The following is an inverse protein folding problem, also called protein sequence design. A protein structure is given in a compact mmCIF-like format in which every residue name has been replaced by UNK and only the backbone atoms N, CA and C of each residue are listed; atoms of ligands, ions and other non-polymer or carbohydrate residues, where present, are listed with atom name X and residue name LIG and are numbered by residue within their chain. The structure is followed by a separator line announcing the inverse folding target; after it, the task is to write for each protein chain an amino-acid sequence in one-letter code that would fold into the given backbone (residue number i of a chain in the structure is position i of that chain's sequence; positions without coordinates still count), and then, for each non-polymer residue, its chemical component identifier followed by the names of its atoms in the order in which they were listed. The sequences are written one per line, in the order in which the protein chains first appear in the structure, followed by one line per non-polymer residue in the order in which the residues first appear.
data_IF_481793066641
#
_entry.id   IF_481793066641
#
_cell.length_a   1.000
_cell.length_b   1.000
_cell.length_c   1.000
_cell.angle_alpha   90.00
_cell.angle_beta   90.00
_cell.angle_gamma   90.00
#
_symmetry.space_group_name_H-M   'P 1'
#
loop_
_entity.id
_entity.type
_entity.pdbx_description
1 polymer ?
#
# COMPACT_ATOMS: atom_id res chain seq x y z
N UNK A 1 12.75 29.22 4.46
CA UNK A 1 12.07 29.59 6.29
C UNK A 1 10.70 29.57 5.85
N UNK A 2 9.85 29.37 6.39
CA UNK A 2 8.19 29.46 6.00
C UNK A 2 7.60 30.40 5.81
N UNK A 3 5.96 30.53 5.09
CA UNK A 3 5.09 31.40 5.92
C UNK A 3 5.06 31.77 7.36
N UNK A 4 5.12 30.86 8.37
CA UNK A 4 5.26 31.27 9.70
C UNK A 4 5.91 31.77 10.12
N UNK A 5 7.23 32.02 9.71
CA UNK A 5 8.63 32.53 10.07
C UNK A 5 9.05 33.99 9.43
N UNK A 6 7.72 34.62 9.36
CA UNK A 6 8.69 35.58 8.25
C UNK A 6 9.69 36.24 9.21
N UNK A 7 11.02 36.61 8.19
CA UNK A 7 12.07 38.21 8.90
C UNK A 7 11.20 39.37 8.96
N UNK A 8 11.75 39.74 9.88
CA UNK A 8 11.54 40.90 10.17
C UNK A 8 11.82 42.18 9.12
N UNK A 9 11.25 42.64 8.20
CA UNK A 9 11.14 44.04 7.34
C UNK A 9 12.53 44.78 7.71
N UNK A 10 13.56 45.77 7.45
CA UNK A 10 13.81 46.93 8.35
C UNK A 10 13.04 48.02 7.05
N UNK A 11 12.83 49.02 7.26
CA UNK A 11 12.69 50.75 6.81
C UNK A 11 13.63 50.91 6.03
N UNK A 12 13.47 51.29 4.89
CA UNK A 12 14.07 51.57 4.22
C UNK A 12 15.25 50.49 3.39
N UNK A 13 15.28 49.22 3.22
CA UNK A 13 16.09 48.85 3.07
C UNK A 13 15.27 47.51 1.75
N UNK A 14 15.77 47.90 0.61
CA UNK A 14 14.83 46.79 -0.40
C UNK A 14 15.98 46.51 -1.55
N UNK A 15 16.01 44.89 -1.53
CA UNK A 15 17.57 44.88 -2.23
C UNK A 15 17.05 43.88 -3.03
N UNK A 16 17.80 43.81 -4.25
CA UNK A 16 17.01 42.77 -5.87
C UNK A 16 18.10 41.70 -6.10
N UNK A 17 18.02 40.44 -6.24
CA UNK A 17 19.44 39.79 -6.00
C UNK A 17 19.09 39.99 -8.06
N UNK A 18 20.52 39.98 -8.50
CA UNK A 18 20.32 39.91 -9.76
C UNK A 18 20.31 38.26 -10.76
N UNK A 19 20.66 37.52 -10.16
CA UNK A 19 20.52 36.19 -10.36
C UNK A 19 19.22 35.56 -10.55
N UNK A 20 18.25 35.64 -9.43
CA UNK A 20 17.41 34.84 -9.28
C UNK A 20 15.53 36.26 -8.97
N UNK A 21 16.21 37.06 -9.52
CA UNK A 21 15.34 37.97 -9.50
C UNK A 21 14.42 38.36 -8.38
N UNK A 22 14.59 37.80 -7.09
CA UNK A 22 14.04 37.96 -5.78
C UNK A 22 14.21 39.40 -5.04
N UNK A 23 12.82 39.71 -4.58
CA UNK A 23 13.57 41.15 -3.72
C UNK A 23 13.39 40.82 -2.09
N UNK A 24 14.25 41.08 -1.12
CA UNK A 24 14.75 41.51 0.21
C UNK A 24 14.34 42.34 0.80
N UNK A 25 13.51 42.59 1.86
CA UNK A 25 13.90 43.61 2.75
C UNK A 25 14.38 43.69 4.46
N UNK A 26 15.14 42.29 4.19
CA UNK A 26 16.56 42.31 5.40
C UNK A 26 17.68 41.48 5.04
N UNK A 27 18.67 42.47 5.17
CA UNK A 27 20.26 42.63 4.72
C UNK A 27 20.86 41.09 5.43
N UNK A 28 20.30 40.55 6.28
CA UNK A 28 20.53 39.17 7.07
C UNK A 28 20.20 37.84 5.93
N UNK A 29 18.95 38.82 5.32
CA UNK A 29 17.93 37.53 5.02
C UNK A 29 18.44 37.29 3.50
N UNK A 30 19.02 38.61 2.89
CA UNK A 30 19.68 38.74 1.30
C UNK A 30 21.08 37.71 1.59
N UNK A 31 21.46 38.47 2.35
CA UNK A 31 23.05 37.62 2.77
C UNK A 31 23.40 36.08 2.79
N UNK A 32 22.40 35.43 3.87
CA UNK A 32 21.74 33.86 3.95
C UNK A 32 21.19 33.23 2.49
N UNK A 33 20.83 34.16 1.60
CA UNK A 33 20.82 33.90 0.79
C UNK A 33 21.42 33.51 -0.67
N UNK A 34 22.56 34.71 -0.59
CA UNK A 34 24.12 34.11 -1.51
C UNK A 34 24.77 32.82 -0.81
N UNK A 35 24.77 33.15 0.37
CA UNK A 35 26.06 32.10 1.36
C UNK A 35 25.40 30.80 1.11
N UNK A 36 24.32 30.48 1.18
CA UNK A 36 23.30 29.22 0.94
C UNK A 36 22.98 28.80 -0.16
N UNK A 37 23.07 29.64 -1.72
CA UNK A 37 23.34 29.37 -3.35
C UNK A 37 21.89 29.29 -3.49
N UNK A 38 20.49 29.80 -2.60
CA UNK A 38 19.41 29.65 -2.47
C UNK A 38 18.95 30.28 -4.39
N UNK A 39 19.60 31.07 -4.47
CA UNK A 39 19.72 31.85 -5.82
C UNK A 39 19.14 30.73 -7.20
N UNK A 40 19.80 29.56 -6.86
CA UNK A 40 20.80 28.45 -8.09
C UNK A 40 19.30 28.02 -7.98
N UNK A 41 18.88 27.87 -6.75
CA UNK A 41 17.96 26.47 -6.67
C UNK A 41 16.33 26.70 -6.95
N UNK A 42 16.27 28.60 -6.62
CA UNK A 42 14.93 29.16 -6.45
C UNK A 42 14.85 30.79 -7.19
N UNK A 43 13.93 30.61 -8.21
CA UNK A 43 14.00 31.93 -9.43
C UNK A 43 12.19 32.34 -8.87
N UNK A 44 12.41 34.11 -9.13
CA UNK A 44 11.28 34.58 -9.64
C UNK A 44 10.67 35.13 -10.99
N UNK A 45 9.42 34.41 -11.56
CA UNK A 45 9.04 34.80 -12.80
C UNK A 45 9.52 36.26 -13.10
N UNK A 46 9.90 36.86 -14.15
CA UNK A 46 9.81 38.17 -14.36
C UNK A 46 8.00 38.88 -14.66
N UNK A 47 7.65 37.94 -15.15
CA UNK A 47 6.35 38.56 -15.65
C UNK A 47 4.92 38.44 -14.44
N UNK A 48 4.73 37.46 -14.23
CA UNK A 48 4.18 37.19 -12.69
C UNK A 48 4.29 37.60 -11.46
N UNK A 49 6.00 37.02 -10.92
CA UNK A 49 6.45 37.25 -9.90
C UNK A 49 6.23 36.19 -8.77
N UNK A 50 5.88 34.94 -9.59
CA UNK A 50 5.51 33.38 -8.76
C UNK A 50 7.27 33.51 -8.61
N UNK A 51 7.42 32.57 -7.15
CA UNK A 51 8.80 32.20 -7.00
C UNK A 51 8.55 30.89 -7.52
N UNK A 52 9.69 30.28 -7.82
CA UNK A 52 9.76 28.65 -8.46
C UNK A 52 10.40 28.17 -8.17
N UNK A 53 10.94 26.59 -8.39
CA UNK A 53 12.02 25.74 -8.18
C UNK A 53 12.49 25.24 -9.05
N UNK A 54 14.26 25.18 -9.47
CA UNK A 54 14.71 24.97 -10.73
C UNK A 54 14.59 23.04 -10.61
N UNK A 55 13.88 22.89 -11.38
CA UNK A 55 13.92 20.89 -11.78
C UNK A 55 15.03 20.38 -12.46
N UNK A 56 15.55 19.58 -12.91
CA UNK A 56 16.71 18.78 -13.57
C UNK A 56 16.80 19.72 -14.85
N UNK A 57 18.12 20.06 -14.68
CA UNK A 57 18.63 21.03 -16.47
C UNK A 57 18.32 20.35 -17.88
N UNK A 58 17.17 19.08 -18.12
CA UNK A 58 16.74 18.51 -19.11
C UNK A 58 15.69 19.42 -20.09
N UNK A 59 14.45 19.42 -18.76
CA UNK A 59 13.11 20.55 -19.05
C UNK A 59 13.59 21.25 -18.48
N UNK A 60 14.32 22.56 -19.78
CA UNK A 60 14.87 23.78 -19.99
C UNK A 60 13.96 24.69 -19.58
N UNK A 61 12.52 24.49 -19.56
CA UNK A 61 10.82 24.74 -19.00
C UNK A 61 10.87 25.82 -17.67
N UNK A 62 11.43 26.43 -16.44
CA UNK A 62 11.32 26.79 -15.28
C UNK A 62 10.21 27.65 -15.43
N UNK A 63 9.22 26.92 -15.06
CA UNK A 63 7.73 28.09 -14.40
C UNK A 63 7.32 28.48 -15.68
N UNK A 64 6.56 27.54 -16.08
CA UNK A 64 5.48 28.62 -17.39
C UNK A 64 4.67 29.52 -17.16
N UNK A 65 4.74 30.59 -17.09
CA UNK A 65 3.78 31.96 -16.29
C UNK A 65 2.61 31.66 -17.46
N UNK A 66 1.38 32.11 -16.43
CA UNK A 66 0.03 31.69 -16.95
C UNK A 66 -0.73 30.28 -17.17
N UNK A 67 0.39 29.26 -17.56
CA UNK A 67 -0.17 28.24 -17.08
C UNK A 67 -0.61 27.41 -15.82
N UNK A 68 -1.85 27.06 -15.88
CA UNK A 68 -2.67 26.24 -14.60
C UNK A 68 -2.64 24.64 -15.05
N UNK A 69 -2.83 23.93 -13.49
CA UNK A 69 -3.18 22.94 -13.77
C UNK A 69 -4.35 22.17 -13.60
N UNK A 70 -5.07 21.58 -14.69
CA UNK A 70 -6.41 21.33 -14.53
C UNK A 70 -6.74 19.73 -13.84
N UNK A 71 -7.18 20.17 -12.78
CA UNK A 71 -7.59 18.51 -12.22
C UNK A 71 -8.37 17.75 -13.29
N UNK A 72 -9.80 18.27 -14.00
CA UNK A 72 -10.26 17.05 -15.05
C UNK A 72 -9.63 16.48 -15.52
N UNK A 73 -8.89 16.73 -16.66
CA UNK A 73 -7.74 16.47 -17.71
C UNK A 73 -6.47 16.24 -16.94
N UNK A 74 -6.21 16.49 -16.22
CA UNK A 74 -4.81 16.30 -15.65
C UNK A 74 -3.56 16.38 -16.19
N UNK A 75 -4.17 17.62 -17.15
CA UNK A 75 -2.46 18.21 -17.59
C UNK A 75 -2.98 20.22 -17.45
N UNK A 76 -1.45 20.18 -18.33
CA UNK A 76 -1.54 21.96 -17.62
C UNK A 76 -1.89 22.47 -18.98
N UNK A 77 -2.57 23.79 -18.69
CA UNK A 77 -3.08 24.68 -19.82
C UNK A 77 -3.21 25.75 -19.52
N UNK A 78 -2.85 27.06 -20.83
CA UNK A 78 -3.66 27.92 -20.52
C UNK A 78 -4.72 28.82 -20.27
N UNK A 79 -4.72 30.06 -19.67
CA UNK A 79 -6.17 30.34 -19.79
C UNK A 79 -7.13 30.11 -20.55
N UNK A 80 -6.75 30.42 -21.85
CA UNK A 80 -7.20 30.24 -23.42
C UNK A 80 -7.06 29.00 -24.03
N UNK A 81 -6.63 28.23 -23.46
CA UNK A 81 -6.70 26.84 -24.05
C UNK A 81 -8.34 25.98 -23.69
N UNK A 82 -8.92 25.50 -24.99
CA UNK A 82 -10.00 24.95 -24.36
C UNK A 82 -9.75 23.47 -23.71
N UNK A 83 -10.16 23.32 -22.39
CA UNK A 83 -9.29 21.81 -22.06
C UNK A 83 -10.40 21.01 -22.43
N UNK A 84 -10.39 19.98 -23.12
CA UNK A 84 -10.84 18.50 -23.68
C UNK A 84 -10.42 17.79 -23.00
N UNK A 85 -11.79 17.09 -22.62
CA UNK A 85 -11.56 15.95 -21.26
C UNK A 85 -11.40 14.91 -22.30
N UNK A 86 -10.00 14.42 -21.58
CA UNK A 86 -9.44 13.09 -22.42
C UNK A 86 -10.47 11.83 -22.07
N UNK A 87 -10.32 10.93 -23.01
CA UNK A 87 -11.32 9.98 -23.03
C UNK A 87 -10.21 9.04 -21.75
N UNK A 88 -11.14 8.16 -21.21
CA UNK A 88 -10.49 7.30 -20.34
C UNK A 88 -9.93 6.29 -20.53
N UNK A 89 -9.05 6.54 -20.36
CA UNK A 89 -7.62 5.60 -20.65
C UNK A 89 -7.68 4.34 -19.55
N UNK A 90 -7.91 3.36 -20.26
CA UNK A 90 -7.87 2.14 -19.30
C UNK A 90 -6.71 2.43 -18.43
N UNK A 91 -6.42 2.45 -17.25
CA UNK A 91 -5.81 2.07 -16.07
C UNK A 91 -4.81 0.54 -17.07
N UNK A 92 -3.55 0.88 -17.00
CA UNK A 92 -2.93 -0.47 -17.49
C UNK A 92 -3.19 -1.40 -15.97
N UNK A 93 -3.92 -3.10 -16.15
CA UNK A 93 -4.01 -3.64 -15.28
C UNK A 93 -3.39 -4.04 -14.66
N UNK A 94 -2.80 -3.99 -13.69
CA UNK A 94 -2.11 -4.39 -12.53
C UNK A 94 -1.90 -5.83 -12.53
N UNK A 95 -1.02 -6.86 -12.54
CA UNK A 95 -1.30 -8.41 -12.48
C UNK A 95 -1.64 -8.52 -10.98
N UNK A 96 -2.13 -8.78 -10.38
CA UNK A 96 -2.99 -9.27 -9.22
C UNK A 96 -3.01 -11.14 -9.18
N UNK A 97 -2.94 -11.34 -7.85
CA UNK A 97 -3.38 -12.73 -7.08
C UNK A 97 -4.22 -12.48 -6.75
N UNK A 98 -5.52 -13.35 -6.82
CA UNK A 98 -6.77 -13.37 -5.48
C UNK A 98 -6.89 -15.01 -5.17
N UNK A 99 -7.17 -14.92 -3.49
CA UNK A 99 -6.55 -15.92 -3.15
C UNK A 99 -7.88 -16.41 -2.57
N UNK A 100 -9.26 -16.87 -3.08
CA UNK A 100 -10.52 -17.12 -2.40
C UNK A 100 -10.42 -18.20 -1.07
N UNK A 101 -10.53 -18.06 -0.19
CA UNK A 101 -10.47 -18.51 1.07
C UNK A 101 -11.89 -18.94 1.99
N UNK A 102 -11.81 -19.91 2.57
CA UNK A 102 -13.39 -20.06 3.93
C UNK A 102 -12.33 -20.76 5.05
N UNK A 103 -12.76 -20.79 6.12
CA UNK A 103 -12.88 -21.86 7.59
C UNK A 103 -14.05 -22.39 7.88
N UNK A 104 -13.90 -23.86 8.22
CA UNK A 104 -14.14 -24.42 9.24
C UNK A 104 -13.65 -24.23 10.17
N UNK A 105 -14.87 -24.28 11.54
CA UNK A 105 -14.60 -23.95 12.68
C UNK A 105 -15.05 -24.89 13.67
N UNK A 106 -14.18 -25.41 14.51
CA UNK A 106 -15.09 -26.35 15.82
C UNK A 106 -14.78 -25.63 16.80
N UNK A 107 -15.99 -26.07 18.15
CA UNK A 107 -15.74 -25.59 19.47
C UNK A 107 -15.33 -26.14 20.47
N UNK A 108 -13.52 -25.62 20.78
CA UNK A 108 -13.43 -26.51 21.76
C UNK A 108 -14.19 -26.47 23.17
N UNK A 109 -15.13 -27.17 23.23
CA UNK A 109 -15.77 -27.33 24.54
C UNK A 109 -14.42 -27.51 25.86
N UNK A 110 -14.39 -27.00 26.89
CA UNK A 110 -13.56 -27.59 28.17
C UNK A 110 -13.44 -28.88 28.67
N UNK A 111 -14.67 -29.85 28.23
CA UNK A 111 -14.86 -30.96 28.66
C UNK A 111 -13.98 -32.26 27.91
N UNK A 112 -12.81 -32.01 28.73
CA UNK A 112 -12.22 -33.32 28.89
C UNK A 112 -10.24 -32.78 29.49
N UNK A 113 -10.33 -33.22 30.69
CA UNK A 113 -8.91 -33.32 31.49
C UNK A 113 -7.87 -32.16 32.05
N UNK A 114 -8.40 -31.77 33.20
CA UNK A 114 -7.54 -32.16 34.53
C UNK A 114 -6.00 -31.07 34.38
N UNK A 115 -6.16 -30.40 35.20
CA UNK A 115 -4.36 -30.74 36.26
C UNK A 115 -3.30 -29.44 35.18
N UNK A 116 -3.81 -27.91 34.36
CA UNK A 116 -3.36 -27.01 34.70
C UNK A 116 -3.91 -26.25 35.57
N UNK A 117 -3.57 -25.55 36.41
CA UNK A 117 -3.79 -24.31 37.14
C UNK A 117 -3.11 -22.99 36.24
N UNK A 118 -3.53 -22.36 35.28
CA UNK A 118 -3.61 -20.93 34.75
C UNK A 118 -5.19 -20.66 34.58
N UNK A 119 -5.62 -19.84 35.63
CA UNK A 119 -7.27 -19.32 35.54
C UNK A 119 -6.89 -18.32 34.15
N UNK A 120 -7.48 -19.09 33.42
CA UNK A 120 -8.15 -17.82 32.00
C UNK A 120 -10.13 -18.34 31.30
N UNK A 121 -10.63 -16.79 31.70
CA UNK A 121 -12.12 -16.93 31.57
C UNK A 121 -12.61 -18.10 31.39
N UNK A 122 -13.89 -18.47 32.30
CA UNK A 122 -14.80 -19.27 32.23
C UNK A 122 -15.87 -19.21 30.62
N UNK A 123 -15.93 -18.51 30.14
CA UNK A 123 -16.80 -18.19 28.99
C UNK A 123 -16.45 -18.15 27.23
N UNK A 124 -14.99 -18.45 27.04
CA UNK A 124 -14.23 -18.22 26.23
C UNK A 124 -14.58 -19.62 24.98
N UNK A 125 -15.51 -19.74 24.33
CA UNK A 125 -15.49 -20.85 23.82
C UNK A 125 -14.98 -20.62 22.48
N UNK A 126 -13.50 -21.39 22.41
CA UNK A 126 -12.18 -20.98 21.57
C UNK A 126 -12.93 -21.77 20.51
N UNK A 127 -13.21 -21.08 19.32
CA UNK A 127 -13.18 -21.74 17.71
C UNK A 127 -11.71 -22.12 17.15
N UNK A 128 -11.76 -22.98 17.20
CA UNK A 128 -10.42 -23.59 16.33
C UNK A 128 -10.76 -24.11 15.25
N UNK A 129 -9.92 -23.44 13.97
CA UNK A 129 -9.66 -23.45 12.58
C UNK A 129 -9.47 -25.45 12.28
N UNK A 130 -10.39 -25.89 11.95
CA UNK A 130 -10.43 -27.27 11.51
C UNK A 130 -10.50 -27.60 10.56
N UNK A 131 -11.05 -26.95 9.43
CA UNK A 131 -10.59 -27.19 7.95
C UNK A 131 -10.51 -25.35 7.32
N UNK A 132 -9.03 -25.48 7.00
CA UNK A 132 -9.14 -24.09 5.87
C UNK A 132 -9.16 -24.87 3.94
N UNK A 133 -10.44 -24.44 3.43
CA UNK A 133 -10.03 -24.53 2.08
C UNK A 133 -9.55 -23.22 1.02
N UNK A 134 -8.73 -23.25 0.17
CA UNK A 134 -8.51 -21.75 -0.56
C UNK A 134 -8.35 -22.23 -2.16
N UNK A 135 -8.68 -21.29 -2.93
CA UNK A 135 -8.46 -21.65 -4.21
C UNK A 135 -7.83 -20.00 -5.07
N UNK A 136 -6.89 -20.09 -5.91
CA UNK A 136 -5.71 -19.44 -6.53
C UNK A 136 -6.42 -19.16 -7.95
N UNK A 137 -6.38 -17.42 -7.95
CA UNK A 137 -6.99 -16.84 -9.55
C UNK A 137 -6.32 -16.00 -9.42
N UNK A 138 -5.55 -15.85 -10.99
CA UNK A 138 -5.25 -14.58 -11.77
C UNK A 138 -5.81 -13.99 -12.54
N UNK A 139 -5.32 -12.84 -13.07
CA UNK A 139 -5.94 -12.12 -14.45
C UNK A 139 -5.39 -13.10 -15.45
N UNK A 140 -3.64 -13.51 -15.63
CA UNK A 140 -3.61 -14.03 -16.93
C UNK A 140 -4.02 -15.49 -16.38
N UNK A 141 -4.42 -16.14 -15.50
CA UNK A 141 -5.14 -17.41 -15.88
C UNK A 141 -6.18 -17.55 -15.84
N UNK A 142 -6.91 -16.27 -15.14
CA UNK A 142 -8.67 -16.03 -16.20
C UNK A 142 -8.43 -16.02 -17.61
N UNK A 143 -7.84 -15.40 -17.67
CA UNK A 143 -7.76 -14.84 -19.50
C UNK A 143 -7.37 -15.83 -20.55
N UNK A 144 -6.85 -16.52 -19.94
CA UNK A 144 -6.28 -17.96 -20.67
C UNK A 144 -7.32 -18.90 -20.61
N UNK A 145 -8.26 -19.12 -19.48
CA UNK A 145 -8.54 -20.05 -19.54
C UNK A 145 -8.02 -21.03 -18.26
N UNK A 146 -6.83 -21.12 -17.92
CA UNK A 146 -5.94 -21.99 -17.26
C UNK A 146 -6.67 -22.16 -15.82
N UNK A 147 -7.01 -20.99 -15.89
CA UNK A 147 -7.46 -20.86 -14.43
C UNK A 147 -8.51 -22.47 -14.08
N UNK A 148 -8.93 -23.22 -14.93
CA UNK A 148 -10.03 -24.57 -14.92
C UNK A 148 -8.67 -25.44 -14.53
N UNK A 149 -7.53 -25.75 -14.91
CA UNK A 149 -6.34 -26.62 -14.52
C UNK A 149 -6.19 -26.98 -13.20
N UNK A 150 -5.98 -28.01 -12.38
CA UNK A 150 -5.94 -28.30 -11.12
C UNK A 150 -4.99 -28.05 -10.94
N UNK A 151 -3.59 -27.46 -12.12
CA UNK A 151 -2.12 -27.13 -11.22
C UNK A 151 -2.25 -25.17 -11.92
N UNK A 152 -1.66 -24.53 -11.15
CA UNK A 152 -0.95 -23.86 -12.25
C UNK A 152 0.05 -23.38 -13.47
N UNK A 153 0.61 -24.47 -13.53
CA UNK A 153 1.74 -24.42 -14.48
C UNK A 153 2.64 -23.44 -14.35
N UNK A 154 2.98 -22.63 -15.31
CA UNK A 154 4.44 -21.65 -15.10
C UNK A 154 3.90 -20.24 -14.83
N UNK A 155 2.87 -20.28 -14.54
CA UNK A 155 2.17 -19.13 -13.92
C UNK A 155 2.95 -19.01 -12.82
N UNK A 156 3.70 -17.44 -12.75
CA UNK A 156 4.49 -16.39 -12.15
C UNK A 156 3.88 -15.26 -11.08
N UNK A 157 2.29 -15.61 -11.28
CA UNK A 157 1.74 -14.33 -10.53
C UNK A 157 1.08 -15.36 -9.77
N UNK A 158 0.34 -16.66 -10.04
CA UNK A 158 -0.19 -17.88 -9.23
C UNK A 158 1.28 -18.86 -8.28
N UNK A 159 2.28 -18.70 -8.36
CA UNK A 159 3.60 -19.44 -8.24
C UNK A 159 3.48 -20.49 -9.22
N UNK A 160 4.32 -21.31 -9.64
CA UNK A 160 4.50 -22.56 -10.54
C UNK A 160 4.21 -23.51 -9.81
N UNK A 161 3.88 -24.56 -10.87
CA UNK A 161 3.26 -25.60 -10.50
C UNK A 161 2.09 -26.02 -8.77
N UNK A 162 2.00 -24.98 -8.73
CA UNK A 162 0.92 -24.70 -7.20
C UNK A 162 0.10 -25.46 -7.56
N UNK A 163 -0.68 -26.23 -6.77
CA UNK A 163 -2.24 -26.61 -7.19
C UNK A 163 -3.13 -25.90 -6.53
N UNK A 164 -4.10 -25.65 -7.77
CA UNK A 164 -5.14 -24.17 -7.56
C UNK A 164 -6.03 -24.38 -6.12
N UNK A 165 -7.06 -25.25 -5.80
CA UNK A 165 -7.55 -25.29 -4.93
C UNK A 165 -7.13 -26.35 -4.10
N UNK A 166 -6.74 -25.90 -2.62
CA UNK A 166 -6.06 -26.59 -1.62
C UNK A 166 -6.47 -26.82 -0.61
N UNK A 167 -6.98 -27.34 0.29
CA UNK A 167 -7.59 -27.80 1.79
C UNK A 167 -6.58 -28.57 2.84
N UNK A 168 -6.26 -27.28 4.09
CA UNK A 168 -5.46 -28.11 5.31
C UNK A 168 -7.19 -28.47 5.93
N UNK A 169 -6.71 -29.41 6.47
CA UNK A 169 -7.53 -29.79 7.84
C UNK A 169 -7.00 -30.90 9.19
N UNK A 170 -7.49 -31.02 10.06
CA UNK A 170 -6.49 -31.43 11.22
C UNK A 170 -6.59 -33.15 11.09
N UNK A 171 -7.12 -33.53 10.16
CA UNK A 171 -6.63 -34.95 9.80
C UNK A 171 -5.20 -35.11 8.91
N UNK A 172 -4.97 -33.83 8.77
CA UNK A 172 -3.73 -34.16 8.10
C UNK A 172 -2.95 -33.09 8.62
N UNK A 173 -3.22 -32.25 9.28
CA UNK A 173 -2.08 -31.24 9.94
C UNK A 173 -2.34 -30.85 11.66
N UNK A 174 -1.70 -30.31 12.25
CA UNK A 174 -1.79 -29.96 13.78
C UNK A 174 -2.36 -28.60 13.74
N UNK A 175 -2.58 -27.67 12.60
CA UNK A 175 -2.94 -26.14 13.01
C UNK A 175 -3.08 -25.92 11.28
N UNK A 176 -4.26 -26.20 10.84
CA UNK A 176 -4.67 -26.06 9.29
C UNK A 176 -4.33 -24.61 9.16
N UNK A 177 -4.78 -23.61 9.84
CA UNK A 177 -4.94 -22.03 9.66
C UNK A 177 -3.60 -22.02 9.40
N UNK A 178 -2.30 -22.14 10.24
CA UNK A 178 -0.85 -21.93 10.33
C UNK A 178 -0.14 -22.34 8.74
N UNK A 179 -0.80 -23.78 8.48
CA UNK A 179 -0.27 -24.13 7.43
C UNK A 179 -0.92 -23.43 6.09
N UNK A 180 -1.78 -23.12 5.82
CA UNK A 180 -2.32 -22.04 5.51
C UNK A 180 -1.66 -21.03 4.73
N UNK A 181 -1.55 -20.17 6.09
CA UNK A 181 -0.70 -19.04 6.84
C UNK A 181 1.01 -19.32 5.93
N UNK A 182 1.42 -19.97 6.31
CA UNK A 182 2.80 -20.50 6.15
C UNK A 182 2.94 -20.54 4.34
N UNK A 183 1.78 -21.71 3.37
CA UNK A 183 2.08 -21.62 1.89
C UNK A 183 1.20 -20.20 1.82
N UNK A 184 0.79 -19.09 2.11
CA UNK A 184 0.33 -18.54 1.47
C UNK A 184 1.30 -16.95 1.50
N UNK A 185 2.27 -16.83 2.52
CA UNK A 185 3.71 -16.45 2.84
C UNK A 185 4.84 -16.26 1.88
N UNK A 186 5.02 -18.01 2.14
CA UNK A 186 6.23 -18.54 1.55
C UNK A 186 6.09 -19.35 1.15
N UNK A 187 5.07 -20.53 0.44
CA UNK A 187 4.77 -21.19 -0.49
C UNK A 187 4.45 -21.24 -1.67
N UNK A 188 4.40 -19.90 -2.43
CA UNK A 188 3.97 -19.64 -3.33
C UNK A 188 4.74 -18.91 -4.36
N UNK A 189 5.62 -19.31 -4.49
CA UNK A 189 6.94 -18.72 -5.68
C UNK A 189 7.54 -17.37 -4.93
N UNK A 190 9.02 -17.01 -4.32
CA UNK A 190 9.46 -16.12 -3.92
C UNK A 190 9.62 -15.08 -5.04
N UNK A 191 9.23 -15.35 -6.61
CA UNK A 191 9.16 -14.43 -7.65
C UNK A 191 8.02 -13.94 -8.18
N UNK A 192 6.84 -13.78 -7.31
CA UNK A 192 5.46 -13.86 -7.05
C UNK A 192 5.23 -12.48 -7.32
N UNK A 193 5.24 -12.06 -8.71
CA UNK A 193 5.33 -10.24 -8.96
C UNK A 193 4.07 -9.94 -8.86
N UNK A 194 3.80 -8.75 -7.84
CA UNK A 194 2.21 -8.35 -7.69
C UNK A 194 1.68 -8.11 -6.50
N UNK A 195 0.25 -8.00 -6.31
CA UNK A 195 0.01 -7.60 -4.89
C UNK A 195 -1.24 -8.83 -4.81
N UNK A 196 -1.44 -9.68 -3.43
CA UNK A 196 -2.22 -10.89 -3.14
C UNK A 196 -3.45 -10.12 -2.82
N UNK A 197 -4.35 -10.41 -3.01
CA UNK A 197 -6.03 -9.99 -2.03
C UNK A 197 -6.50 -11.74 -1.74
N UNK A 198 -6.16 -11.69 -0.65
CA UNK A 198 -6.90 -12.82 0.04
C UNK A 198 -8.64 -12.52 0.60
N UNK A 199 -9.68 -13.13 -0.31
CA UNK A 199 -10.83 -12.52 0.01
C UNK A 199 -11.68 -13.69 1.11
N UNK A 200 -11.64 -13.60 2.01
CA UNK A 200 -12.97 -14.59 2.65
C UNK A 200 -13.97 -14.50 2.84
N UNK A 201 -14.87 -15.81 2.82
CA UNK A 201 -16.39 -15.47 2.83
C UNK A 201 -17.07 -14.36 3.89
N UNK A 202 -16.22 -14.15 5.04
CA UNK A 202 -16.92 -14.07 6.33
C UNK A 202 -15.74 -12.94 7.16
N UNK A 203 -14.74 -12.34 6.40
CA UNK A 203 -13.99 -11.51 6.60
C UNK A 203 -14.04 -10.41 7.67
N UNK A 204 -15.07 -9.98 7.64
CA UNK A 204 -15.49 -9.05 8.40
C UNK A 204 -15.69 -9.61 9.56
N UNK A 205 -15.67 -10.76 10.23
CA UNK A 205 -15.90 -10.84 11.38
C UNK A 205 -14.65 -12.14 11.78
N UNK A 206 -15.10 -12.73 11.98
CA UNK A 206 -14.15 -14.22 12.86
C UNK A 206 -12.42 -14.41 11.76
N UNK A 207 -12.70 -14.45 10.67
CA UNK A 207 -11.91 -15.70 9.67
C UNK A 207 -10.35 -14.42 9.88
N UNK A 208 -10.97 -12.96 10.06
CA UNK A 208 -9.78 -12.10 10.19
C UNK A 208 -9.04 -11.95 11.69
N UNK A 209 -9.80 -12.34 12.32
CA UNK A 209 -9.37 -12.24 14.21
C UNK A 209 -8.62 -13.41 14.16
N UNK A 210 -9.14 -14.89 13.60
CA UNK A 210 -8.12 -16.00 13.86
C UNK A 210 -6.77 -15.76 12.89
N UNK A 211 -6.95 -15.54 11.64
CA UNK A 211 -5.97 -14.56 11.04
C UNK A 211 -5.04 -14.05 11.50
N UNK A 212 -5.57 -13.00 12.11
CA UNK A 212 -4.72 -11.94 12.91
C UNK A 212 -4.02 -12.23 14.15
N UNK A 213 -4.19 -13.30 14.76
CA UNK A 213 -3.90 -13.78 15.82
C UNK A 213 -2.40 -14.46 15.62
N UNK A 214 -2.96 -15.62 14.78
CA UNK A 214 -1.76 -16.36 14.14
C UNK A 214 -0.54 -15.55 13.45
N UNK A 215 -1.16 -14.70 12.44
CA UNK A 215 0.10 -13.54 12.37
C UNK A 215 1.26 -13.09 13.10
N UNK A 216 0.78 -12.12 14.41
CA UNK A 216 1.22 -11.97 15.29
C UNK A 216 2.25 -12.88 16.14
N UNK A 217 0.96 -13.84 16.84
CA UNK A 217 1.69 -14.96 17.79
C UNK A 217 2.68 -15.99 17.15
N UNK A 218 2.68 -16.54 15.87
CA UNK A 218 3.58 -17.24 15.36
C UNK A 218 4.26 -16.71 14.24
N UNK A 219 4.24 -16.05 13.54
CA UNK A 219 5.39 -15.32 12.58
C UNK A 219 5.95 -14.24 12.91
N UNK A 220 5.29 -13.65 14.02
CA UNK A 220 5.58 -12.63 14.50
C UNK A 220 5.82 -11.44 13.62
N UNK A 221 4.73 -11.10 12.65
CA UNK A 221 4.65 -10.17 11.35
C UNK A 221 3.01 -9.22 12.59
N UNK A 222 3.78 -7.93 12.52
CA UNK A 222 2.55 -6.68 12.90
C UNK A 222 2.29 -6.58 11.46
N UNK A 223 0.71 -6.97 11.44
CA UNK A 223 0.22 -6.15 9.71
C UNK A 223 -0.26 -4.42 10.10
N UNK A 224 -0.17 -3.79 9.03
CA UNK A 224 -1.67 -2.74 9.03
C UNK A 224 -2.85 -3.25 8.87
N UNK A 225 -3.57 -2.60 9.65
CA UNK A 225 -5.21 -2.99 9.94
C UNK A 225 -5.89 -2.03 9.77
N UNK A 226 -6.92 -1.83 8.85
CA UNK A 226 -8.19 -0.86 8.85
C UNK A 226 -9.47 -1.80 9.28
N UNK A 227 -10.02 -0.73 10.43
CA UNK A 227 -10.58 -1.18 10.74
C UNK A 227 -11.79 0.00 11.10
N UNK A 228 -13.52 -0.63 12.01
CA UNK A 228 -14.25 0.07 12.78
C UNK A 228 -14.51 -0.44 13.91
N UNK A 229 -14.38 -0.14 15.01
CA UNK A 229 -14.59 -1.14 16.41
C UNK A 229 -14.16 -2.55 16.20
N UNK A 230 -14.55 -3.33 16.42
CA UNK A 230 -14.38 -4.67 16.42
C UNK A 230 -14.56 -5.54 14.69
N UNK A 231 -15.10 -4.68 14.07
CA UNK A 231 -15.06 -5.18 12.42
C UNK A 231 -13.41 -5.01 11.79
N UNK A 232 -13.17 -5.95 11.00
CA UNK A 232 -11.50 -5.51 10.17
C UNK A 232 -12.48 -5.25 8.79
N UNK A 233 -11.52 -4.69 8.21
CA UNK A 233 -12.00 -4.49 6.66
C UNK A 233 -10.63 -4.96 5.74
N UNK A 234 -9.67 -4.41 6.36
CA UNK A 234 -8.14 -5.01 5.62
C UNK A 234 -7.44 -5.24 6.66
N UNK A 235 -6.89 -6.33 6.60
CA UNK A 235 -5.23 -6.73 7.57
C UNK A 235 -4.40 -6.87 6.48
N UNK A 236 -3.62 -6.20 6.21
CA UNK A 236 -1.97 -5.63 5.26
C UNK A 236 -1.04 -6.13 5.48
N UNK A 237 -0.47 -7.38 5.37
CA UNK A 237 0.48 -7.82 4.87
C UNK A 237 2.00 -7.11 3.88
N UNK A 238 2.99 -5.82 5.04
CA UNK A 238 3.35 -5.21 3.46
C UNK A 238 4.88 -5.82 3.10
N UNK A 239 5.07 -5.72 2.43
CA UNK A 239 6.62 -6.61 1.69
C UNK A 239 7.83 -6.13 2.52
N UNK A 240 8.45 -6.63 2.91
CA UNK A 240 9.33 -6.78 3.69
C UNK A 240 10.58 -7.46 3.34
N UNK A 241 12.08 -7.76 3.54
CA UNK A 241 12.62 -8.62 2.97
C UNK A 241 12.53 -9.96 4.14
N UNK A 242 12.76 -11.39 3.06
CA UNK A 242 12.15 -12.35 3.26
C UNK A 242 10.76 -12.80 3.52
N UNK A 243 9.88 -11.32 2.86
CA UNK A 243 8.06 -11.73 3.12
C UNK A 243 8.14 -10.86 1.81
N UNK A 244 7.42 -12.12 0.59
CA UNK A 244 6.99 -12.28 -0.72
C UNK A 244 6.01 -12.75 -0.76
N UNK A 245 4.90 -12.03 -1.03
CA UNK A 245 4.67 -10.78 -1.25
C UNK A 245 3.98 -10.05 -0.90
N UNK A 246 3.81 -8.67 -1.28
CA UNK A 246 2.45 -8.02 -0.82
C UNK A 246 1.14 -8.58 -0.48
N UNK A 247 0.73 -8.70 0.70
CA UNK A 247 -0.78 -9.59 1.05
C UNK A 247 -1.72 -8.21 1.62
N UNK A 248 -3.20 -8.28 0.70
CA UNK A 248 -4.21 -7.74 1.89
C UNK A 248 -5.07 -8.92 2.11
N UNK A 249 -5.71 -9.19 3.15
CA UNK A 249 -6.41 -9.82 3.70
C UNK A 249 -8.08 -9.08 3.87
N UNK A 250 -9.16 -9.18 3.12
CA UNK A 250 -10.69 -8.90 3.49
C UNK A 250 -11.54 -9.49 3.31
#
# INVERSE_FOLDING_TARGET
MGPDFPCKEIENFELKCLKCNNLFRNPICYKRHIDKGICEIFKRCKECGQIYRVQNKEDNEGHVCFVRFCSLCRSRHRRDEQCYVQQIVPKQTQSYLMVVYDFECELITSSNNTNDSSSYDENYQLHHVNCVSAMLLCVKCMQNNNWKEEYTGSCKTCGQKSKRMRSWTTANYKNPLREFLEWLIFGLDNKRTGRTIAISHYGGRYDMHLLLGELIKHFGIEPDITRTGNKLYEVLIKKKDGIYPYISFS
#
